data_IF_420364534079
#
_entry.id   IF_420364534079
#
_cell.length_a   1.000
_cell.length_b   1.000
_cell.length_c   1.000
_cell.angle_alpha   90.00
_cell.angle_beta   90.00
_cell.angle_gamma   90.00
#
_symmetry.space_group_name_H-M   'P 1'
#
loop_
_entity.id
_entity.type
_entity.pdbx_description
1 polymer ?
#
# COMPACT_ATOMS: atom_id res chain seq x y z
N UNK A 1 1.38 -0.33 -11.68
CA UNK A 1 1.53 -1.57 -10.77
C UNK A 1 0.79 -2.11 -9.65
N UNK A 2 0.01 -2.74 -8.75
CA UNK A 2 -0.31 -2.93 -7.69
C UNK A 2 0.84 -3.28 -6.69
N UNK A 3 0.58 -2.15 -5.79
CA UNK A 3 0.81 -3.03 -3.76
C UNK A 3 -0.05 -2.87 -2.91
N UNK A 4 0.23 -2.56 -1.93
CA UNK A 4 -0.59 -2.62 -0.71
C UNK A 4 -1.23 -3.38 -0.28
N UNK A 5 -2.60 -3.31 0.06
CA UNK A 5 -2.85 -4.09 1.12
C UNK A 5 -3.71 -5.79 0.01
N UNK A 6 -3.67 -5.27 -0.89
CA UNK A 6 -4.82 -6.47 -1.40
C UNK A 6 -3.37 -7.36 -2.49
N UNK A 7 -1.75 -6.52 -2.67
CA UNK A 7 -1.20 -7.41 -2.68
C UNK A 7 -0.89 -8.30 -1.89
N UNK A 8 -1.08 -8.10 -0.08
CA UNK A 8 -0.69 -8.68 0.69
C UNK A 8 -1.77 -10.27 1.16
N UNK A 9 -3.06 -10.08 0.82
CA UNK A 9 -4.29 -10.56 0.85
C UNK A 9 -3.61 -11.67 -0.30
N UNK A 10 -3.18 -11.51 -1.47
CA UNK A 10 -2.90 -12.66 -2.41
C UNK A 10 -1.72 -13.47 -1.84
N UNK A 11 -0.87 -13.00 -0.91
CA UNK A 11 0.53 -13.48 -0.43
C UNK A 11 0.38 -14.05 0.43
N UNK A 12 -0.22 -14.00 1.56
CA UNK A 12 -0.31 -14.19 3.00
C UNK A 12 -1.44 -15.07 3.31
N UNK A 13 -2.83 -14.86 2.11
CA UNK A 13 -4.30 -15.68 2.63
C UNK A 13 -4.63 -14.88 3.88
N UNK A 14 -5.01 -16.10 4.87
CA UNK A 14 -6.16 -15.79 6.14
C UNK A 14 -4.98 -14.97 7.35
N UNK A 15 -3.47 -15.12 6.87
CA UNK A 15 -2.67 -14.31 7.80
C UNK A 15 -2.92 -12.61 7.43
N UNK A 16 -3.30 -12.53 6.17
CA UNK A 16 -2.93 -11.17 5.90
C UNK A 16 -4.74 -10.55 6.37
N UNK A 17 -4.31 -8.85 6.57
CA UNK A 17 -5.28 -8.06 6.90
C UNK A 17 -6.54 -8.25 6.12
N UNK A 18 -7.75 -8.08 6.09
CA UNK A 18 -8.73 -7.40 4.69
C UNK A 18 -8.09 -6.68 4.03
N UNK A 19 -8.36 -6.45 3.03
CA UNK A 19 -7.73 -5.49 2.03
C UNK A 19 -9.12 -4.63 1.99
N UNK A 20 -8.90 -2.84 2.32
CA UNK A 20 -10.12 -1.88 1.89
C UNK A 20 -10.06 -1.22 0.58
N UNK A 21 -8.68 -1.30 -0.36
CA UNK A 21 -8.85 -0.36 -1.50
C UNK A 21 -7.57 -1.20 -2.46
N UNK A 22 -7.77 -0.50 -3.53
CA UNK A 22 -7.11 -1.44 -4.50
C UNK A 22 -5.77 -0.33 -4.44
N UNK A 23 -4.48 -0.61 -4.30
CA UNK A 23 -3.30 0.77 -4.30
C UNK A 23 -2.77 0.40 -5.84
N UNK A 24 -2.60 1.27 -6.51
CA UNK A 24 -1.60 1.54 -7.42
C UNK A 24 -0.24 2.66 -7.69
N UNK A 25 0.83 2.02 -7.87
CA UNK A 25 1.56 2.95 -8.53
C UNK A 25 1.84 3.55 -10.31
N UNK A 26 1.30 4.62 -10.78
CA UNK A 26 1.28 4.49 -11.93
C UNK A 26 2.56 4.79 -13.05
N UNK A 27 2.39 3.91 -13.58
CA UNK A 27 3.73 3.85 -14.87
C UNK A 27 3.48 3.70 -15.78
N UNK A 28 4.75 4.48 -16.66
CA UNK A 28 5.76 5.04 -16.13
C UNK A 28 6.10 6.37 -15.67
N UNK A 29 6.87 6.26 -14.72
CA UNK A 29 6.94 7.99 -13.36
C UNK A 29 6.79 9.28 -14.29
N UNK A 30 6.83 9.10 -15.55
CA UNK A 30 6.80 10.57 -16.27
C UNK A 30 5.24 10.92 -15.97
N UNK A 31 4.17 10.33 -16.12
CA UNK A 31 2.93 10.20 -16.70
C UNK A 31 2.27 11.33 -15.02
N UNK A 32 1.49 12.46 -15.84
CA UNK A 32 1.01 13.63 -14.77
C UNK A 32 -0.26 13.12 -14.12
N UNK A 33 -0.70 13.76 -13.05
CA UNK A 33 -1.79 13.75 -12.62
C UNK A 33 -2.97 14.66 -13.51
N UNK A 34 -2.36 15.51 -14.06
CA UNK A 34 -3.15 16.41 -14.82
C UNK A 34 -3.18 16.53 -16.01
N UNK A 35 -2.61 15.45 -16.58
CA UNK A 35 -3.00 15.48 -18.39
C UNK A 35 -4.40 14.51 -18.75
N UNK A 36 -4.85 14.64 -19.47
CA UNK A 36 -6.44 14.13 -20.17
C UNK A 36 -6.17 13.30 -20.23
N UNK A 37 -5.14 12.37 -20.94
CA UNK A 37 -4.76 11.12 -21.00
C UNK A 37 -4.78 9.93 -19.05
N UNK A 38 -4.73 11.24 -18.18
CA UNK A 38 -5.26 10.37 -17.29
C UNK A 38 -6.61 10.24 -16.71
N UNK A 39 -7.09 11.10 -17.07
CA UNK A 39 -8.69 11.34 -16.85
C UNK A 39 -9.23 9.89 -17.55
N UNK A 40 -8.76 10.30 -19.02
CA UNK A 40 -9.00 9.07 -20.04
C UNK A 40 -8.99 7.77 -19.50
N UNK A 41 -8.00 7.56 -18.62
CA UNK A 41 -7.05 6.07 -18.41
C UNK A 41 -8.75 5.92 -16.93
N UNK A 42 -9.40 6.54 -16.07
CA UNK A 42 -9.91 6.20 -15.04
C UNK A 42 -11.33 6.00 -15.88
N UNK A 43 -11.28 7.20 -16.75
CA UNK A 43 -12.75 6.29 -17.37
C UNK A 43 -13.06 5.42 -18.32
N UNK A 44 -11.73 5.11 -18.25
CA UNK A 44 -11.32 3.71 -19.16
C UNK A 44 -11.84 2.25 -18.12
N UNK A 45 -11.00 2.90 -17.01
CA UNK A 45 -10.59 1.58 -16.06
C UNK A 45 -12.57 1.59 -15.62
N UNK A 46 -12.96 2.61 -15.55
CA UNK A 46 -14.66 2.61 -14.63
C UNK A 46 -15.33 1.80 -16.02
N UNK A 47 -15.29 2.24 -17.23
CA UNK A 47 -16.18 1.31 -18.15
C UNK A 47 -15.76 -0.09 -18.51
N UNK A 48 -14.50 -0.59 -18.18
CA UNK A 48 -13.84 -1.92 -18.76
C UNK A 48 -14.21 -2.67 -17.37
N UNK A 49 -14.53 -2.36 -15.95
CA UNK A 49 -15.11 -2.64 -14.73
C UNK A 49 -16.50 -3.29 -14.46
N UNK A 50 -17.31 -2.19 -15.31
CA UNK A 50 -18.57 -2.38 -15.62
C UNK A 50 -19.34 -3.25 -16.87
N UNK A 51 -18.21 -3.49 -18.42
CA UNK A 51 -18.39 -4.08 -18.73
C UNK A 51 -18.18 -5.70 -18.36
N UNK A 52 -17.00 -5.75 -17.64
CA UNK A 52 -16.81 -7.34 -16.95
C UNK A 52 -17.41 -7.46 -16.18
N UNK A 53 -18.22 -6.98 -15.29
CA UNK A 53 -19.39 -7.62 -14.01
C UNK A 53 -20.16 -7.72 -14.93
N UNK A 54 -20.64 -6.61 -15.75
CA UNK A 54 -21.96 -7.30 -16.48
C UNK A 54 -21.95 -8.61 -17.76
N UNK A 55 -20.84 -8.41 -18.16
CA UNK A 55 -20.23 -9.65 -18.91
C UNK A 55 -20.09 -11.18 -18.19
N UNK A 56 -19.85 -11.01 -16.99
CA UNK A 56 -19.95 -12.27 -16.15
C UNK A 56 -21.04 -12.75 -15.45
N UNK A 57 -21.88 -11.73 -14.96
CA UNK A 57 -23.28 -12.22 -14.92
C UNK A 57 -22.97 -12.75 -13.46
N UNK A 58 -24.74 -12.58 -13.05
CA UNK A 58 -25.05 -13.51 -11.61
C UNK A 58 -24.39 -12.59 -10.24
N UNK A 59 -23.63 -11.66 -10.21
CA UNK A 59 -22.43 -11.17 -9.26
C UNK A 59 -22.46 -9.67 -9.42
N UNK A 60 -21.55 -8.89 -8.20
CA UNK A 60 -22.29 -7.52 -8.32
C UNK A 60 -21.31 -6.95 -9.79
N UNK A 61 -22.36 -6.06 -10.17
CA UNK A 61 -22.16 -5.09 -11.31
C UNK A 61 -21.58 -3.52 -10.98
N UNK A 62 -20.51 -3.11 -11.22
CA UNK A 62 -20.02 -1.57 -11.10
C UNK A 62 -20.92 -1.02 -12.03
N UNK A 63 -21.23 0.51 -11.14
CA UNK A 63 -21.74 1.55 -11.75
C UNK A 63 -20.82 2.47 -12.41
N UNK A 64 -20.19 2.53 -14.13
CA UNK A 64 -19.13 3.23 -14.22
C UNK A 64 -19.77 4.54 -14.44
N UNK A 65 -20.98 5.13 -14.30
CA UNK A 65 -21.73 6.43 -14.57
C UNK A 65 -21.82 7.47 -13.30
N UNK A 66 -21.78 6.16 -12.10
CA UNK A 66 -21.36 6.42 -10.85
C UNK A 66 -19.92 6.90 -10.05
N UNK A 67 -19.15 6.58 -11.27
CA UNK A 67 -17.55 6.70 -10.72
C UNK A 67 -17.50 7.52 -10.02
N UNK A 68 -17.05 8.24 -9.12
CA UNK A 68 -16.11 9.63 -8.46
C UNK A 68 -14.66 9.45 -8.60
N UNK A 69 -14.13 10.49 -8.61
CA UNK A 69 -12.67 10.65 -8.51
C UNK A 69 -12.44 12.18 -8.05
N UNK A 70 -11.72 12.22 -7.03
CA UNK A 70 -10.80 13.05 -6.45
C UNK A 70 -9.48 13.32 -6.70
N UNK A 71 -8.69 14.23 -5.87
CA UNK A 71 -7.60 14.64 -5.98
C UNK A 71 -7.04 14.05 -4.65
N UNK A 72 -6.20 13.36 -4.01
CA UNK A 72 -6.32 12.93 -2.85
C UNK A 72 -3.78 13.29 -3.18
N UNK A 73 -3.77 13.91 -1.50
CA UNK A 73 -2.38 13.77 -1.04
C UNK A 73 -2.06 12.63 -0.39
N UNK A 74 -1.31 11.33 -1.21
CA UNK A 74 -1.21 10.28 -0.68
C UNK A 74 0.14 10.13 -0.03
N UNK A 75 -0.02 9.79 1.35
CA UNK A 75 1.64 9.82 2.39
C UNK A 75 2.20 11.70 2.18
N UNK A 76 1.14 12.52 2.37
CA UNK A 76 1.68 13.78 1.93
C UNK A 76 2.73 14.17 1.17
N UNK A 77 2.88 13.29 0.17
CA UNK A 77 4.14 13.29 -0.48
C UNK A 77 4.53 13.60 -2.15
N UNK A 78 2.93 12.52 -2.54
CA UNK A 78 3.32 12.86 -3.74
C UNK A 78 1.71 12.85 -4.78
N UNK A 79 1.42 13.74 -5.56
CA UNK A 79 0.07 12.94 -5.95
C UNK A 79 -0.93 12.21 -6.45
N UNK A 80 -1.86 11.81 -5.85
CA UNK A 80 -2.72 11.26 -6.15
C UNK A 80 -3.94 11.30 -6.86
N UNK A 81 -4.81 10.25 -6.87
CA UNK A 81 -6.25 9.97 -7.30
C UNK A 81 -6.85 8.77 -6.47
N UNK A 82 -7.95 9.19 -6.08
CA UNK A 82 -8.61 8.21 -5.42
C UNK A 82 -9.98 8.12 -6.39
N UNK A 83 -9.88 7.07 -6.42
CA UNK A 83 -11.63 6.62 -7.77
C UNK A 83 -12.71 5.67 -6.69
N UNK A 84 -13.68 6.09 -6.48
CA UNK A 84 -14.64 4.80 -6.08
C UNK A 84 -15.55 4.50 -7.18
N UNK A 85 -15.80 3.34 -7.02
CA UNK A 85 -16.56 2.62 -8.09
C UNK A 85 -17.57 2.27 -7.21
N UNK A 86 -19.08 2.75 -7.69
CA UNK A 86 -19.84 2.23 -6.59
C UNK A 86 -20.06 0.75 -7.51
N UNK A 87 -20.57 -0.24 -6.61
CA UNK A 87 -21.48 -1.53 -7.21
C UNK A 87 -23.29 -1.95 -6.76
N UNK A 88 -23.33 -3.06 -7.24
CA UNK A 88 -24.47 -3.21 -6.64
C UNK A 88 -24.91 -4.49 -6.98
N UNK A 89 -25.68 -5.57 -6.10
CA UNK A 89 -25.55 -7.18 -6.41
C UNK A 89 -26.87 -7.16 -5.94
N UNK A 90 -27.82 -8.19 -6.55
CA UNK A 90 -28.94 -8.73 -6.15
C UNK A 90 -29.51 -9.29 -4.75
N UNK A 91 -30.13 -8.71 -3.76
CA UNK A 91 -30.27 -8.91 -2.48
C UNK A 91 -28.98 -8.63 -1.66
N UNK A 92 -28.05 -7.66 -1.93
CA UNK A 92 -27.25 -7.16 -1.00
C UNK A 92 -27.35 -5.73 -1.29
N UNK A 93 -26.78 -4.85 0.01
CA UNK A 93 -26.76 -3.23 0.21
C UNK A 93 -25.55 -3.29 -1.24
N UNK A 94 -25.93 -1.86 -1.42
CA UNK A 94 -24.99 -1.41 -2.55
C UNK A 94 -23.96 -0.75 -1.69
N UNK A 95 -22.66 -1.30 -2.45
CA UNK A 95 -21.66 -0.74 -2.01
C UNK A 95 -20.20 0.01 -3.05
N UNK A 96 -19.22 0.04 -2.62
CA UNK A 96 -18.16 0.99 -3.50
C UNK A 96 -16.85 -0.21 -3.53
N UNK A 97 -15.96 0.09 -4.57
CA UNK A 97 -14.43 -0.63 -4.43
C UNK A 97 -13.27 0.51 -4.37
N UNK A 98 -12.43 1.14 -3.92
CA UNK A 98 -11.60 2.45 -3.43
C UNK A 98 -10.22 1.77 -4.61
N UNK A 99 -10.42 2.58 -5.36
CA UNK A 99 -8.75 2.29 -6.33
C UNK A 99 -7.84 3.47 -5.64
N UNK A 100 -6.84 3.64 -5.68
CA UNK A 100 -6.08 4.85 -5.01
C UNK A 100 -4.76 4.80 -6.27
N UNK A 101 -4.53 5.57 -6.88
CA UNK A 101 -3.10 6.09 -7.93
C UNK A 101 -2.44 7.03 -7.55
N UNK A 102 -1.17 6.68 -7.50
CA UNK A 102 -0.38 7.60 -7.40
C UNK A 102 1.24 7.60 -8.34
N UNK A 103 0.81 8.69 -8.54
CA UNK A 103 1.78 9.35 -10.04
C UNK A 103 3.00 10.31 -9.65
N UNK A 104 3.66 10.10 -10.35
CA UNK A 104 5.17 10.16 -10.03
C UNK A 104 6.20 9.91 -9.36
N UNK A 105 6.04 8.61 -8.25
CA UNK A 105 6.10 7.82 -7.88
C UNK A 105 7.33 7.17 -8.68
N UNK A 106 8.87 7.74 -8.10
CA UNK A 106 9.77 6.92 -8.34
C UNK A 106 10.07 5.00 -7.95
N UNK A 107 10.02 4.44 -8.62
CA UNK A 107 10.25 3.13 -8.61
C UNK A 107 11.80 2.52 -8.06
N UNK A 108 12.49 2.35 -7.17
CA UNK A 108 13.60 1.74 -7.27
C UNK A 108 14.32 0.34 -8.00
N UNK A 109 13.09 -0.17 -7.89
CA UNK A 109 12.86 -1.34 -8.41
C UNK A 109 12.20 -2.11 -9.59
N UNK A 110 12.01 -2.36 -10.62
CA UNK A 110 10.90 -1.95 -11.80
C UNK A 110 9.91 -3.41 -11.18
N UNK A 111 8.60 -3.08 -11.49
CA UNK A 111 7.76 -3.99 -11.14
C UNK A 111 7.85 -5.23 -11.70
N UNK A 112 6.78 -6.60 -11.40
CA UNK A 112 7.15 -7.36 -11.78
C UNK A 112 5.72 -7.97 -12.37
N UNK A 113 5.92 -8.69 -13.54
CA UNK A 113 4.46 -9.19 -13.81
C UNK A 113 4.22 -11.06 -13.38
N UNK A 114 3.32 -10.65 -12.29
CA UNK A 114 2.66 -12.12 -11.37
C UNK A 114 1.50 -11.53 -11.71
N UNK A 115 0.60 -13.24 -11.43
CA UNK A 115 -0.08 -13.53 -11.52
C UNK A 115 -1.24 -12.55 -9.76
N UNK A 116 -1.92 -12.35 -9.59
CA UNK A 116 -2.58 -11.71 -8.52
C UNK A 116 -4.34 -11.73 -8.77
N UNK A 117 -5.00 -12.85 -7.77
CA UNK A 117 -6.41 -13.27 -8.01
C UNK A 117 -6.54 -13.87 -9.50
N UNK A 118 -5.85 -14.41 -9.27
CA UNK A 118 -6.11 -15.26 -11.16
C UNK A 118 -5.58 -14.02 -12.16
N UNK A 119 -5.04 -13.04 -12.14
CA UNK A 119 -4.75 -11.65 -12.93
C UNK A 119 -3.80 -11.51 -13.01
N UNK A 120 -2.99 -11.35 -14.52
CA UNK A 120 -1.79 -11.25 -14.57
C UNK A 120 -1.72 -9.99 -14.46
N UNK A 121 -1.08 -9.05 -13.40
CA UNK A 121 -0.78 -7.41 -13.28
C UNK A 121 0.64 -7.26 -12.64
N UNK A 122 1.07 -5.82 -12.73
CA UNK A 122 2.39 -5.34 -12.87
C UNK A 122 2.12 -5.26 -11.06
N UNK A 123 3.27 -5.47 -10.44
CA UNK A 123 3.03 -5.73 -8.15
C UNK A 123 4.65 -5.31 -8.10
N UNK A 124 4.24 -4.74 -6.79
CA UNK A 124 5.42 -4.57 -6.28
C UNK A 124 6.27 -5.83 -5.64
N UNK A 125 7.25 -5.78 -5.36
CA UNK A 125 8.20 -7.42 -4.91
C UNK A 125 7.22 -6.99 -3.04
N UNK A 126 7.86 -8.29 -2.44
CA UNK A 126 7.37 -8.37 -1.21
C UNK A 126 8.37 -7.07 -0.45
N UNK A 127 10.02 -7.70 -1.05
CA UNK A 127 10.69 -6.42 -0.52
C UNK A 127 10.72 -4.93 -0.58
N UNK A 128 10.22 -4.52 -1.83
CA UNK A 128 10.00 -3.25 -2.15
C UNK A 128 8.17 -2.86 -1.49
N UNK A 129 7.53 -3.53 -0.93
CA UNK A 129 6.35 -3.92 -0.11
C UNK A 129 6.97 -2.94 1.17
N UNK A 130 8.22 -4.00 2.05
CA UNK A 130 8.53 -4.17 2.92
C UNK A 130 9.67 -2.63 3.10
N UNK A 131 10.18 -2.02 2.39
CA UNK A 131 11.09 -1.14 2.78
C UNK A 131 10.22 0.55 2.84
N UNK A 132 8.72 0.43 1.95
CA UNK A 132 7.66 1.54 1.73
C UNK A 132 7.11 1.28 3.22
N UNK A 133 6.65 -0.16 4.03
CA UNK A 133 6.39 0.02 5.46
C UNK A 133 7.37 0.18 6.31
N UNK A 134 8.66 0.25 6.34
CA UNK A 134 9.66 0.63 7.19
C UNK A 134 9.76 2.16 7.13
N UNK A 135 9.91 3.28 5.95
CA UNK A 135 9.87 4.07 5.97
C UNK A 135 8.64 4.81 6.32
N UNK A 136 7.12 4.00 5.90
CA UNK A 136 6.04 5.13 6.68
C UNK A 136 6.64 5.04 8.29
N UNK A 137 6.00 3.25 8.47
CA UNK A 137 6.95 3.52 10.07
C UNK A 137 7.46 4.32 11.02
N UNK A 138 8.72 4.96 9.89
CA UNK A 138 9.45 5.87 10.60
C UNK A 138 8.96 7.24 10.90
N UNK A 139 8.82 7.11 8.95
CA UNK A 139 8.65 8.66 8.54
C UNK A 139 7.67 9.49 8.76
N UNK A 140 6.26 8.63 8.37
CA UNK A 140 4.99 9.22 8.74
C UNK A 140 4.52 9.84 10.45
N UNK A 141 4.07 11.73 10.16
CA UNK A 141 3.63 11.62 11.63
C UNK A 141 3.60 10.85 12.83
N UNK A 142 2.16 9.82 12.14
CA UNK A 142 1.22 9.00 12.83
C UNK A 142 1.41 7.90 12.54
N UNK A 143 2.51 6.85 12.94
CA UNK A 143 2.64 5.43 12.27
C UNK A 143 1.52 5.00 12.86
N UNK A 144 1.05 3.93 12.26
CA UNK A 144 -0.13 2.79 12.23
C UNK A 144 -0.04 1.49 12.66
N UNK A 145 -0.53 1.19 13.30
CA UNK A 145 -0.52 -0.29 13.93
C UNK A 145 -0.60 -1.26 12.59
N UNK A 146 -1.44 -0.95 11.78
CA UNK A 146 -2.07 -1.77 10.24
C UNK A 146 -0.44 -1.88 9.69
N UNK A 147 0.34 -0.67 9.68
CA UNK A 147 1.63 -0.93 8.70
C UNK A 147 2.67 -2.01 9.73
N UNK A 148 2.94 -2.30 10.87
CA UNK A 148 3.71 -2.74 12.32
C UNK A 148 3.14 -3.98 11.55
N UNK A 149 1.68 -4.48 11.46
CA UNK A 149 1.23 -5.80 11.09
C UNK A 149 2.20 -6.15 10.07
N UNK A 150 1.20 -5.40 8.48
CA UNK A 150 1.72 -6.14 7.22
C UNK A 150 3.68 -5.88 7.52
N UNK A 151 4.20 -5.10 8.21
CA UNK A 151 5.90 -5.28 8.22
C UNK A 151 6.33 -6.63 8.83
N UNK A 152 5.54 -6.89 9.55
CA UNK A 152 6.09 -8.10 10.23
C UNK A 152 5.92 -9.38 9.48
N UNK A 153 4.88 -9.65 8.71
CA UNK A 153 4.22 -10.62 7.94
C UNK A 153 5.83 -9.99 6.41
N UNK A 154 5.69 -9.60 5.93
CA UNK A 154 6.74 -9.27 5.02
C UNK A 154 7.88 -9.76 5.68
N UNK A 155 8.82 -9.12 6.70
CA UNK A 155 9.79 -9.77 6.76
C UNK A 155 10.56 -10.78 7.44
N UNK A 156 9.08 -11.37 7.80
CA UNK A 156 9.33 -12.92 8.10
C UNK A 156 9.23 -13.67 6.99
N UNK A 157 9.22 -13.22 5.52
CA UNK A 157 8.83 -14.10 4.57
C UNK A 157 9.78 -13.84 3.19
N UNK A 158 10.38 -12.28 3.61
CA UNK A 158 11.52 -12.01 2.84
C UNK A 158 12.59 -11.18 3.24
N UNK A 159 13.73 -11.01 3.32
CA UNK A 159 14.81 -10.52 3.50
C UNK A 159 14.79 -9.02 2.61
N UNK A 160 14.70 -8.00 3.94
CA UNK A 160 15.04 -6.66 2.98
C UNK A 160 17.08 -6.00 3.11
N UNK A 161 16.63 -5.55 2.20
CA UNK A 161 18.50 -5.32 1.44
C UNK A 161 18.60 -3.63 2.04
N UNK A 162 19.71 -3.48 2.76
CA UNK A 162 20.12 -1.99 3.29
C UNK A 162 19.98 -0.92 2.25
N UNK A 163 20.36 -1.84 0.60
CA UNK A 163 20.40 -0.31 -0.01
C UNK A 163 19.31 -0.34 -0.89
N UNK A 164 18.53 -1.57 -0.47
CA UNK A 164 16.56 -0.97 -1.41
C UNK A 164 16.19 -0.11 -0.12
N UNK A 165 16.29 -0.16 1.20
CA UNK A 165 15.68 0.83 2.08
C UNK A 165 16.17 1.86 2.18
N UNK A 166 17.58 1.96 2.26
CA UNK A 166 18.14 3.88 2.18
C UNK A 166 17.49 4.51 0.68
N UNK A 167 17.30 3.05 -0.36
CA UNK A 167 16.84 4.34 -1.68
C UNK A 167 15.54 4.35 -1.69
N UNK A 168 15.06 3.73 -1.08
CA UNK A 168 12.90 3.97 -1.02
C UNK A 168 12.92 5.68 -0.07
N UNK A 169 13.62 5.08 0.95
CA UNK A 169 13.80 6.29 1.64
C UNK A 169 14.61 7.72 0.90
N UNK A 170 14.97 7.50 0.37
CA UNK A 170 15.93 8.62 -0.53
C UNK A 170 15.02 9.29 -1.33
N UNK A 171 14.01 8.04 -2.02
CA UNK A 171 13.20 8.49 -2.90
C UNK A 171 12.01 9.08 -2.83
N UNK A 172 11.49 9.04 -1.19
CA UNK A 172 10.68 9.65 -0.65
C UNK A 172 10.69 11.12 -0.29
N UNK A 173 11.60 11.60 -0.42
CA UNK A 173 12.19 12.83 -0.46
C UNK A 173 11.88 14.02 1.09
N UNK A 174 11.55 13.26 2.03
CA UNK A 174 11.51 13.72 3.08
C UNK A 174 12.51 13.97 3.84
N UNK A 175 12.60 15.52 4.52
CA UNK A 175 13.18 16.21 5.36
C UNK A 175 13.23 15.26 6.61
N UNK A 176 13.70 14.39 6.89
CA UNK A 176 13.78 14.24 8.72
C UNK A 176 13.81 15.09 9.44
N UNK A 177 12.99 14.72 10.75
CA UNK A 177 12.59 15.89 11.69
C UNK A 177 13.43 16.78 12.52
N UNK A 178 14.43 16.12 12.19
CA UNK A 178 16.04 16.04 13.31
C UNK A 178 17.22 15.65 11.98
N UNK A 179 16.73 17.08 11.13
CA UNK A 179 18.12 17.82 10.50
C UNK A 179 19.62 16.98 10.11
N UNK A 180 18.84 16.74 8.79
CA UNK A 180 20.42 16.12 7.71
C UNK A 180 20.82 14.90 8.02
N UNK A 181 20.14 13.84 8.43
CA UNK A 181 20.47 12.53 8.32
C UNK A 181 20.47 11.75 6.98
N UNK A 182 21.52 11.66 6.64
CA UNK A 182 21.34 11.07 5.36
C UNK A 182 20.78 9.61 5.10
N UNK A 183 20.73 8.61 5.94
CA UNK A 183 20.41 7.43 6.34
C UNK A 183 19.78 7.51 7.18
N UNK A 184 18.46 6.47 7.25
CA UNK A 184 17.98 5.56 8.19
C UNK A 184 18.60 4.31 8.89
N UNK A 185 18.63 4.32 9.76
CA UNK A 185 19.01 3.74 11.56
C UNK A 185 18.13 2.48 11.59
N UNK A 186 18.38 1.40 12.32
CA UNK A 186 17.44 0.53 13.82
C UNK A 186 16.88 1.51 14.79
N UNK A 187 18.00 2.13 15.16
CA UNK A 187 17.21 3.16 16.11
C UNK A 187 15.72 4.42 16.09
N UNK A 188 16.27 4.60 14.32
CA UNK A 188 15.08 5.48 14.00
C UNK A 188 13.54 4.97 14.13
N UNK A 189 14.05 3.40 13.70
CA UNK A 189 12.65 2.54 13.79
C UNK A 189 12.19 2.50 15.30
N UNK A 190 13.02 1.92 15.88
CA UNK A 190 12.65 2.04 17.72
C UNK A 190 12.61 3.52 18.45
N UNK A 191 12.58 4.18 17.92
CA UNK A 191 12.29 5.46 18.35
C UNK A 191 10.67 6.10 17.76
N UNK A 192 10.58 5.52 16.57
CA UNK A 192 8.91 5.28 16.24
C UNK A 192 8.32 4.77 16.32
N UNK A 193 7.83 3.42 16.68
CA UNK A 193 7.45 2.54 17.23
C UNK A 193 6.88 2.56 18.38
N UNK A 194 7.82 3.56 19.30
CA UNK A 194 7.20 4.40 20.91
C UNK A 194 5.76 4.81 20.75
N UNK A 195 5.29 5.35 19.71
CA UNK A 195 4.63 6.48 19.00
C UNK A 195 3.36 5.48 18.30
N UNK A 196 3.52 4.12 17.92
CA UNK A 196 2.68 3.49 16.91
C UNK A 196 1.15 3.84 17.59
N UNK A 197 0.27 3.95 16.56
CA UNK A 197 -1.04 3.84 17.26
C UNK A 197 -1.87 2.44 16.86
N UNK A 198 -1.51 1.40 17.88
CA UNK A 198 -1.56 -0.06 17.69
C UNK A 198 -3.10 -0.37 18.33
N UNK A 199 -4.34 0.72 18.66
CA UNK A 199 -5.37 0.82 19.29
C UNK A 199 -6.62 0.80 18.18
N UNK A 200 -5.89 1.67 16.91
CA UNK A 200 -6.80 1.61 15.89
C UNK A 200 -6.98 0.95 14.82
N UNK A 201 -5.48 -0.40 15.44
CA UNK A 201 -5.80 -1.62 14.57
C UNK A 201 -6.70 -2.21 15.52
N UNK A 202 -6.81 -2.46 16.59
CA UNK A 202 -7.29 -3.61 17.68
C UNK A 202 -8.71 -2.97 17.32
N UNK A 203 -9.07 -1.62 16.62
CA UNK A 203 -10.90 -1.91 16.39
C UNK A 203 -11.24 -2.76 15.29
N UNK A 204 -10.57 -2.79 14.34
CA UNK A 204 -11.20 -4.06 13.38
C UNK A 204 -10.23 -5.19 13.79
N UNK A 205 -9.42 -5.37 14.58
CA UNK A 205 -8.71 -7.12 14.87
C UNK A 205 -8.31 -7.12 16.03
N UNK A 206 -9.65 -7.22 16.87
CA UNK A 206 -9.61 -7.66 18.74
C UNK A 206 -9.06 -8.66 18.80
N UNK A 207 -8.43 -9.50 18.50
CA UNK A 207 -7.69 -10.79 18.55
C UNK A 207 -6.47 -10.30 19.20
N UNK A 208 -5.53 -9.42 18.53
CA UNK A 208 -4.61 -8.74 18.36
C UNK A 208 -4.60 -7.67 19.40
N UNK A 209 -5.19 -7.53 20.53
CA UNK A 209 -5.22 -6.22 21.36
C UNK A 209 -3.74 -6.53 22.25
N UNK A 210 -3.45 -7.63 22.94
CA UNK A 210 -2.15 -7.57 23.38
C UNK A 210 -0.97 -7.60 23.12
N UNK A 211 -0.98 -7.58 21.56
CA UNK A 211 0.07 -8.32 21.08
C UNK A 211 1.01 -6.98 20.48
N UNK A 212 0.74 -5.66 20.51
CA UNK A 212 1.73 -4.51 20.02
C UNK A 212 3.06 -5.21 20.28
N UNK A 213 3.48 -5.56 21.51
CA UNK A 213 5.34 -5.66 21.97
C UNK A 213 5.28 -6.71 21.39
N UNK A 214 4.56 -8.10 21.03
CA UNK A 214 5.50 -8.97 20.25
C UNK A 214 5.81 -8.71 18.72
N UNK A 215 4.67 -8.36 17.84
CA UNK A 215 5.12 -7.81 16.94
C UNK A 215 6.09 -6.90 16.32
N UNK A 216 6.17 -5.77 17.43
CA UNK A 216 7.81 -4.76 17.86
C UNK A 216 8.58 -5.91 17.72
N UNK A 217 9.22 -6.52 18.67
CA UNK A 217 9.91 -7.39 19.01
C UNK A 217 10.49 -8.30 17.83
N UNK A 218 9.25 -8.76 17.21
CA UNK A 218 9.41 -9.58 15.66
C UNK A 218 9.73 -8.75 14.78
N UNK A 219 9.33 -7.49 14.34
CA UNK A 219 10.02 -6.77 13.43
C UNK A 219 11.30 -6.77 13.65
N UNK A 220 11.49 -5.97 14.94
CA UNK A 220 13.30 -5.36 14.87
C UNK A 220 14.04 -6.81 14.85
N UNK A 221 13.63 -7.54 15.50
CA UNK A 221 14.49 -8.67 15.37
C UNK A 221 14.88 -9.25 13.71
N UNK A 222 13.75 -9.46 13.14
CA UNK A 222 13.64 -10.01 11.56
C UNK A 222 14.36 -8.81 10.98
N UNK A 223 14.88 -7.49 10.50
CA UNK A 223 15.27 -5.97 10.38
C UNK A 223 16.70 -5.93 10.83
N UNK A 224 17.14 -6.98 11.75
CA UNK A 224 18.28 -6.65 12.77
C UNK A 224 19.44 -6.56 11.63
N UNK A 225 19.41 -7.79 10.69
CA UNK A 225 20.47 -8.04 9.88
C UNK A 225 20.37 -7.08 8.47
N UNK A 226 19.32 -6.48 8.51
CA UNK A 226 19.14 -5.46 7.49
C UNK A 226 20.35 -4.03 8.12
N UNK A 227 20.47 -4.09 9.09
CA UNK A 227 21.11 -2.51 9.56
C UNK A 227 22.23 -2.82 10.36
N UNK A 228 22.71 -4.06 10.25
CA UNK A 228 24.00 -4.42 10.54
C UNK A 228 25.22 -4.51 9.51
N UNK A 229 24.56 -4.13 8.23
CA UNK A 229 25.25 -4.09 7.02
C UNK A 229 26.27 -3.06 6.58
#
# INVERSE_FOLDING_TARGET
MLRGSMLLADRFGEAAREPKDLDFVVVPADRRIEEERTTTMLDDIASAAQRCTEERGGGPVIDAAGAESEYIWTYERVPGRRMVLPWQAPGLPAGQVQLDFVFNEQLPVEPRSETVCGVPLLTATLELSLAWKVVWLIDDLYPQGKDLYDAVLLAERAPLGNALLQEVFRLSGNEMPSGGQEKLRLEDLRESLKHLDWNHFVLDYPQFADDRDEYVRRLLAALAPTFAA
#
